data_IF_146418686393
#
_entry.id   IF_146418686393
#
_cell.length_a   1.000
_cell.length_b   1.000
_cell.length_c   1.000
_cell.angle_alpha   90.00
_cell.angle_beta   90.00
_cell.angle_gamma   90.00
#
_symmetry.space_group_name_H-M   'P 1'
#
loop_
_entity.id
_entity.type
_entity.pdbx_description
1 polymer ?
#
# COMPACT_ATOMS: atom_id res chain seq x y z
N UNK A 1 -5.48 55.06 58.19
CA UNK A 1 -4.72 54.51 58.68
C UNK A 1 -5.94 53.74 59.31
N UNK A 2 -5.58 52.14 59.06
CA UNK A 2 -5.03 51.13 58.54
C UNK A 2 -5.68 49.89 57.83
N UNK A 3 -5.13 49.57 57.08
CA UNK A 3 -5.05 48.03 55.73
C UNK A 3 -5.04 46.60 56.79
N UNK A 4 -5.95 46.04 56.33
CA UNK A 4 -5.85 44.61 57.57
C UNK A 4 -6.45 43.53 56.01
N UNK A 5 -6.14 42.94 55.11
CA UNK A 5 -6.17 42.46 53.97
C UNK A 5 -6.39 41.09 54.51
N UNK A 6 -7.96 40.48 53.98
CA UNK A 6 -8.15 38.88 54.08
C UNK A 6 -8.07 38.64 53.28
N UNK A 7 -6.99 37.62 52.97
CA UNK A 7 -6.30 36.73 51.33
C UNK A 7 -6.79 35.77 52.29
N UNK A 8 -8.15 35.09 51.70
CA UNK A 8 -8.49 33.47 51.87
C UNK A 8 -8.12 32.97 49.95
N UNK A 9 -7.45 32.27 50.41
CA UNK A 9 -6.60 31.02 49.54
C UNK A 9 -7.83 30.53 48.86
N UNK A 10 -7.65 30.89 47.47
CA UNK A 10 -8.47 30.06 46.47
C UNK A 10 -7.93 29.09 46.04
N UNK A 11 -8.19 27.78 46.56
CA UNK A 11 -7.82 26.42 45.48
C UNK A 11 -8.81 26.06 44.67
N UNK A 12 -9.03 25.90 43.52
CA UNK A 12 -8.32 24.30 42.70
C UNK A 12 -8.40 24.63 41.20
N UNK A 13 -6.93 24.09 40.81
CA UNK A 13 -6.94 23.83 39.03
C UNK A 13 -8.01 22.59 38.80
N UNK A 14 -8.57 23.37 37.56
CA UNK A 14 -9.49 22.26 36.58
C UNK A 14 -8.37 22.18 35.89
N UNK A 15 -7.18 20.87 35.75
CA UNK A 15 -7.15 21.14 34.32
C UNK A 15 -7.75 19.70 33.45
N UNK A 16 -8.51 20.21 32.38
CA UNK A 16 -9.12 19.47 31.75
C UNK A 16 -7.61 19.34 31.01
N UNK A 17 -7.82 17.62 31.49
CA UNK A 17 -7.12 16.67 30.60
C UNK A 17 -7.44 16.23 29.03
N UNK A 18 -7.53 17.21 28.02
CA UNK A 18 -8.03 16.66 26.68
C UNK A 18 -7.65 15.12 26.14
N UNK A 19 -7.61 14.30 26.92
CA UNK A 19 -7.60 12.63 25.87
C UNK A 19 -7.65 12.90 24.50
N UNK A 20 -6.22 12.98 24.07
CA UNK A 20 -5.52 13.25 22.48
C UNK A 20 -5.46 11.90 22.05
N UNK A 21 -6.62 10.89 21.42
CA UNK A 21 -6.43 9.70 21.15
C UNK A 21 -5.26 9.41 20.44
N UNK A 22 -4.51 8.84 20.79
CA UNK A 22 -3.00 8.16 20.37
C UNK A 22 -3.09 6.82 19.49
N UNK A 23 -4.16 6.67 18.81
CA UNK A 23 -5.02 5.52 17.45
C UNK A 23 -5.01 6.50 16.75
N UNK A 24 -4.85 7.95 16.38
CA UNK A 24 -5.27 8.36 15.10
C UNK A 24 -3.65 8.70 14.62
N UNK A 25 -2.52 8.58 15.32
CA UNK A 25 -1.04 8.84 14.71
C UNK A 25 -0.31 7.15 14.26
N UNK A 26 -0.92 5.96 14.58
CA UNK A 26 -0.66 5.02 14.11
C UNK A 26 -0.71 4.57 12.89
N UNK A 27 -2.13 5.00 12.83
CA UNK A 27 -2.97 4.47 11.30
C UNK A 27 -2.17 5.52 9.94
N UNK A 28 -2.16 7.28 10.66
CA UNK A 28 -1.15 7.78 9.62
C UNK A 28 0.59 7.63 9.56
N UNK A 29 1.05 7.06 10.27
CA UNK A 29 2.09 6.64 10.01
C UNK A 29 2.09 5.12 9.05
N UNK A 30 1.59 4.83 9.62
CA UNK A 30 1.35 3.66 8.57
C UNK A 30 0.67 3.71 7.36
N UNK A 31 -0.19 4.56 6.79
CA UNK A 31 -0.35 5.35 5.48
C UNK A 31 1.04 5.51 5.22
N UNK A 32 1.87 6.55 5.76
CA UNK A 32 2.97 6.95 5.02
C UNK A 32 3.70 6.50 4.29
N UNK A 33 4.43 5.02 5.79
CA UNK A 33 4.81 4.39 4.98
C UNK A 33 4.34 3.31 4.04
N UNK A 34 3.24 2.95 3.64
CA UNK A 34 2.19 2.43 2.63
C UNK A 34 2.31 3.46 0.98
N UNK A 35 2.79 4.17 1.47
CA UNK A 35 2.62 5.38 0.13
C UNK A 35 4.30 5.67 -0.31
N UNK A 36 4.92 5.87 0.82
CA UNK A 36 6.32 5.48 0.43
C UNK A 36 6.90 4.10 -0.47
N UNK A 37 6.82 3.34 0.29
CA UNK A 37 6.58 1.86 -0.36
C UNK A 37 6.32 1.73 -1.82
N UNK A 38 4.85 2.30 -1.96
CA UNK A 38 4.12 2.17 -3.16
C UNK A 38 5.09 2.85 -3.99
N UNK A 39 5.84 3.88 -3.83
CA UNK A 39 6.95 4.88 -4.68
C UNK A 39 8.10 4.25 -4.73
N UNK A 40 8.76 3.06 -3.90
CA UNK A 40 9.90 2.37 -4.48
C UNK A 40 9.72 1.79 -4.78
N UNK A 41 9.12 0.42 -4.75
CA UNK A 41 8.86 -0.74 -5.90
C UNK A 41 8.56 -0.17 -7.27
N UNK A 42 7.99 1.47 -7.73
CA UNK A 42 8.30 1.58 -8.98
C UNK A 42 9.54 1.38 -9.46
N UNK A 43 10.57 1.75 -8.61
CA UNK A 43 12.33 1.80 -8.84
C UNK A 43 12.81 0.61 -8.99
N UNK A 44 12.08 -0.56 -8.53
CA UNK A 44 12.56 -2.18 -8.55
C UNK A 44 11.87 -3.27 -9.20
N UNK A 45 10.95 -2.58 -10.12
CA UNK A 45 9.99 -3.57 -11.10
C UNK A 45 10.57 -2.75 -12.86
N UNK A 46 10.73 -4.23 -13.16
CA UNK A 46 10.93 -3.54 -14.70
C UNK A 46 9.35 -4.77 -15.20
N UNK A 47 9.14 -3.28 -16.08
CA UNK A 47 8.09 -3.63 -16.87
C UNK A 47 8.15 -3.99 -18.22
N UNK A 48 7.61 -4.99 -18.95
CA UNK A 48 8.08 -4.70 -20.33
C UNK A 48 7.66 -3.49 -21.03
N UNK A 49 8.06 -3.50 -22.38
CA UNK A 49 8.15 -1.80 -23.03
C UNK A 49 6.45 -1.73 -23.14
N UNK A 50 5.63 -3.22 -23.69
CA UNK A 50 4.37 -3.18 -24.20
C UNK A 50 2.94 -2.37 -22.98
N UNK A 51 3.98 -2.54 -21.84
CA UNK A 51 3.11 -2.07 -20.52
C UNK A 51 3.04 0.09 -20.66
N UNK A 52 3.56 0.37 -21.49
CA UNK A 52 3.40 2.03 -21.56
C UNK A 52 3.08 1.96 -23.24
N UNK A 53 2.42 3.16 -23.12
CA UNK A 53 1.89 3.70 -24.43
C UNK A 53 2.93 4.53 -25.43
N UNK A 54 3.50 4.71 -24.76
CA UNK A 54 4.56 6.15 -25.07
C UNK A 54 5.98 5.79 -24.34
N UNK A 55 7.06 6.06 -24.77
CA UNK A 55 8.38 6.41 -24.01
C UNK A 55 8.30 7.31 -22.40
N UNK A 56 7.64 8.14 -22.97
CA UNK A 56 7.31 9.58 -22.12
C UNK A 56 6.09 9.33 -21.59
N UNK A 57 5.33 8.26 -21.26
CA UNK A 57 4.30 7.94 -20.66
C UNK A 57 4.18 7.99 -19.62
N UNK A 58 3.30 8.43 -18.55
CA UNK A 58 3.46 8.25 -17.28
C UNK A 58 3.26 7.07 -16.45
N UNK A 59 4.22 6.71 -15.13
CA UNK A 59 4.00 5.63 -14.17
C UNK A 59 2.53 5.47 -13.88
N UNK A 60 1.64 5.32 -14.03
CA UNK A 60 0.39 5.51 -12.93
C UNK A 60 0.29 4.52 -11.58
N UNK A 61 0.13 5.27 -10.99
CA UNK A 61 -0.25 4.19 -9.59
C UNK A 61 -1.69 4.44 -9.27
N UNK A 62 -2.24 3.65 -9.49
CA UNK A 62 -4.02 3.35 -9.38
C UNK A 62 -4.08 2.93 -7.80
N UNK A 63 -5.43 3.11 -6.98
CA UNK A 63 -5.83 3.01 -5.35
C UNK A 63 -7.20 2.56 -5.70
N UNK A 64 -7.37 1.13 -5.29
CA UNK A 64 -8.54 0.75 -5.28
C UNK A 64 -9.01 0.67 -4.15
N UNK A 65 -10.34 0.94 -3.56
CA UNK A 65 -10.79 0.72 -1.85
C UNK A 65 -9.96 1.66 -0.93
N UNK A 66 -9.21 2.21 -1.06
CA UNK A 66 -7.92 2.80 -0.21
C UNK A 66 -7.77 4.09 -0.55
N UNK A 67 -8.80 5.09 -0.32
CA UNK A 67 -8.70 6.74 -0.86
C UNK A 67 -8.12 7.21 0.33
N UNK A 68 -7.76 6.94 1.42
CA UNK A 68 -6.86 7.62 2.41
C UNK A 68 -5.53 7.49 2.31
N UNK A 69 -5.00 6.40 1.55
CA UNK A 69 -3.49 6.59 0.85
C UNK A 69 -3.34 7.60 -0.23
N UNK A 70 -4.16 7.97 -0.94
CA UNK A 70 -4.19 9.44 -2.16
C UNK A 70 -3.50 10.74 -1.73
N UNK A 71 -3.72 11.11 -0.77
CA UNK A 71 -3.09 12.27 0.13
C UNK A 71 -1.80 12.11 -0.14
N UNK A 72 -1.37 11.20 0.72
CA UNK A 72 -0.27 10.99 1.37
C UNK A 72 1.13 10.42 0.19
N UNK A 73 0.41 9.28 -0.88
CA UNK A 73 1.33 9.20 -2.17
C UNK A 73 1.00 10.33 -2.97
N UNK A 74 0.45 11.29 -2.95
CA UNK A 74 0.53 12.34 -4.23
C UNK A 74 1.69 13.28 -3.58
N UNK A 75 1.48 13.63 -2.42
CA UNK A 75 2.92 14.57 -1.58
C UNK A 75 4.21 13.53 -1.71
N UNK A 76 4.36 12.07 -1.43
CA UNK A 76 5.44 11.25 -1.91
C UNK A 76 5.75 11.68 -3.20
N UNK A 77 5.01 11.60 -5.00
CA UNK A 77 5.21 11.64 -5.58
C UNK A 77 5.58 12.57 -6.43
N UNK A 78 5.09 13.85 -5.66
CA UNK A 78 5.24 15.06 -6.32
C UNK A 78 6.49 15.42 -7.09
N UNK A 79 6.66 15.86 -8.19
CA UNK A 79 7.63 16.37 -8.38
C UNK A 79 9.21 15.43 -9.09
N UNK A 80 8.80 13.52 -8.30
CA UNK A 80 9.52 12.77 -8.56
C UNK A 80 9.20 12.26 -9.81
N UNK A 81 10.25 11.50 -10.41
CA UNK A 81 10.33 10.41 -11.53
C UNK A 81 11.14 9.20 -11.57
N UNK A 82 10.33 8.39 -11.84
CA UNK A 82 11.17 6.61 -11.49
C UNK A 82 11.83 6.43 -13.49
N UNK A 83 12.70 5.89 -13.72
CA UNK A 83 13.38 5.76 -14.88
C UNK A 83 12.53 7.15 -16.18
N UNK A 84 12.95 8.10 -15.64
CA UNK A 84 12.93 9.21 -16.46
C UNK A 84 11.15 9.90 -16.55
N UNK A 85 10.23 8.63 -15.90
CA UNK A 85 8.40 8.49 -16.27
C UNK A 85 8.25 10.14 -14.91
N UNK A 86 7.31 10.71 -15.30
CA UNK A 86 6.94 11.42 -14.29
C UNK A 86 5.68 10.34 -13.76
N UNK A 87 5.53 10.79 -12.29
CA UNK A 87 4.10 9.50 -11.56
C UNK A 87 3.10 10.07 -11.82
N UNK A 88 1.76 9.42 -11.73
CA UNK A 88 0.51 9.69 -11.84
C UNK A 88 -0.33 8.69 -10.62
N UNK A 89 -0.93 9.29 -9.86
CA UNK A 89 -1.94 8.62 -8.85
C UNK A 89 -3.23 8.96 -9.65
N UNK A 90 -4.19 7.65 -9.47
CA UNK A 90 -5.61 7.68 -9.89
C UNK A 90 -6.41 6.93 -8.80
N UNK A 91 -7.66 7.09 -8.79
CA UNK A 91 -8.77 6.34 -7.89
C UNK A 91 -9.09 5.27 -9.13
N UNK A 92 -8.57 4.09 -8.45
CA UNK A 92 -9.53 3.02 -9.42
C UNK A 92 -11.08 2.34 -8.96
N UNK A 93 -11.84 2.77 -9.77
CA UNK A 93 -13.67 2.35 -9.75
C UNK A 93 -13.29 0.92 -10.54
N UNK A 94 -14.99 0.34 -10.16
CA UNK A 94 -14.98 -0.82 -10.50
C UNK A 94 -15.18 -1.64 -12.08
N UNK A 95 -14.95 -0.54 -13.00
CA UNK A 95 -15.41 0.03 -14.44
C UNK A 95 -14.01 0.45 -14.60
N UNK A 96 -12.89 0.24 -13.81
CA UNK A 96 -11.69 0.86 -14.47
C UNK A 96 -11.36 0.00 -16.23
N UNK A 97 -11.22 1.11 -16.93
CA UNK A 97 -10.49 0.25 -17.98
C UNK A 97 -9.12 0.54 -18.06
N UNK A 98 -8.60 -1.17 -17.96
CA UNK A 98 -7.27 -1.53 -17.96
C UNK A 98 -6.76 -1.10 -19.35
N UNK A 99 -6.74 -0.28 -20.09
CA UNK A 99 -6.05 0.22 -21.28
C UNK A 99 -5.90 2.22 -21.28
N UNK A 100 -5.15 2.09 -22.12
CA UNK A 100 -4.53 3.77 -22.58
C UNK A 100 -4.18 4.53 -21.39
N UNK A 101 -3.67 5.84 -21.51
CA UNK A 101 -2.49 6.22 -20.58
C UNK A 101 -2.89 6.49 -19.61
N UNK A 102 -3.84 6.13 -18.92
CA UNK A 102 -4.16 6.33 -17.22
C UNK A 102 -4.59 4.43 -16.95
N UNK A 103 -3.95 3.95 -17.88
CA UNK A 103 -3.96 2.13 -16.97
C UNK A 103 -2.68 1.94 -15.85
N UNK A 104 -3.23 1.56 -14.85
CA UNK A 104 -2.31 1.24 -13.57
C UNK A 104 -1.69 0.52 -13.98
N UNK A 105 0.11 1.14 -14.24
CA UNK A 105 1.27 0.47 -13.93
C UNK A 105 1.24 -0.71 -12.22
N UNK A 106 1.02 0.40 -11.24
CA UNK A 106 0.95 0.11 -9.68
C UNK A 106 -0.36 -0.51 -9.74
N UNK A 107 -0.95 -0.99 -9.03
CA UNK A 107 -2.63 -0.98 -8.55
C UNK A 107 -2.56 -1.81 -7.00
N UNK A 108 -2.63 -0.57 -6.30
CA UNK A 108 -3.07 -1.05 -4.59
C UNK A 108 -4.71 -0.95 -4.63
N UNK A 109 -4.65 -2.00 -3.50
CA UNK A 109 -5.91 -3.07 -3.77
C UNK A 109 -6.22 -3.16 -2.31
N UNK A 110 -6.80 -2.13 -1.35
CA UNK A 110 -7.32 -1.95 0.11
C UNK A 110 -8.10 -3.61 0.16
N UNK A 111 -8.22 -4.15 1.55
CA UNK A 111 -9.32 -5.16 1.94
C UNK A 111 -10.72 -4.64 2.24
N UNK A 112 -11.18 -3.42 2.11
CA UNK A 112 -12.20 -2.87 2.55
C UNK A 112 -13.49 -3.84 1.91
N UNK A 113 -13.51 -4.16 0.73
CA UNK A 113 -14.38 -5.17 0.33
C UNK A 113 -13.53 -6.60 -0.46
N UNK A 114 -13.64 -7.17 0.38
CA UNK A 114 -12.73 -8.55 -0.12
C UNK A 114 -13.50 -8.94 -1.89
N UNK A 115 -14.71 -9.27 -1.91
CA UNK A 115 -15.10 -9.15 -3.58
C UNK A 115 -14.81 -7.81 -4.36
N UNK A 116 -14.86 -7.14 -4.00
CA UNK A 116 -13.98 -5.76 -5.06
C UNK A 116 -12.67 -6.47 -5.14
N UNK A 117 -12.23 -6.36 -3.89
CA UNK A 117 -10.62 -6.67 -3.97
C UNK A 117 -10.21 -7.55 -5.19
N UNK A 118 -11.03 -9.12 -5.01
CA UNK A 118 -11.10 -10.30 -5.58
C UNK A 118 -11.11 -9.53 -7.42
N UNK A 119 -12.34 -9.14 -7.16
CA UNK A 119 -12.50 -8.71 -9.00
C UNK A 119 -11.36 -8.02 -9.39
N UNK A 120 -10.72 -6.61 -8.80
CA UNK A 120 -9.57 -5.78 -9.18
C UNK A 120 -8.39 -6.45 -9.34
N UNK A 121 -7.61 -7.27 -8.76
CA UNK A 121 -7.00 -8.36 -8.83
C UNK A 121 -7.24 -9.54 -10.17
N UNK A 122 -8.22 -9.74 -9.83
CA UNK A 122 -8.47 -10.75 -11.26
C UNK A 122 -9.07 -10.15 -12.77
N UNK A 123 -9.20 -8.88 -12.79
CA UNK A 123 -9.03 -7.78 -13.80
C UNK A 123 -7.51 -7.21 -14.34
N UNK A 124 -6.99 -7.47 -13.50
CA UNK A 124 -5.38 -7.49 -13.58
C UNK A 124 -4.07 -8.57 -14.09
N UNK A 125 -5.22 -9.80 -13.73
CA UNK A 125 -4.11 -10.91 -14.23
C UNK A 125 -3.39 -11.05 -15.44
N UNK A 126 -2.36 -11.59 -15.58
CA UNK A 126 -1.81 -11.43 -17.03
C UNK A 126 -1.67 -10.29 -17.56
N UNK A 127 -1.63 -9.14 -16.96
CA UNK A 127 -1.46 -7.56 -17.18
C UNK A 127 0.69 -7.17 -16.76
N UNK A 128 0.97 -6.50 -17.43
CA UNK A 128 1.92 -6.05 -16.80
C UNK A 128 1.52 -4.52 -15.66
N UNK A 129 0.59 -5.02 -14.69
CA UNK A 129 0.45 -4.89 -13.61
C UNK A 129 1.43 -4.96 -11.96
N UNK A 130 1.72 -4.29 -11.46
CA UNK A 130 2.21 -4.69 -10.20
C UNK A 130 0.99 -4.67 -9.10
N UNK A 131 0.49 -5.84 -8.90
CA UNK A 131 -0.89 -5.68 -7.72
C UNK A 131 0.05 -5.59 -6.35
N UNK A 132 -0.55 -4.76 -5.78
CA UNK A 132 0.26 -4.57 -4.20
C UNK A 132 -1.61 -4.51 -3.21
N UNK A 133 -1.74 -5.85 -2.12
CA UNK A 133 -2.89 -5.66 -1.58
C UNK A 133 -2.27 -5.06 -0.21
N UNK A 134 -3.00 -4.94 0.17
CA UNK A 134 -3.08 -4.54 2.09
C UNK A 134 -4.14 -4.98 2.88
N UNK A 135 -3.70 -6.93 3.56
CA UNK A 135 -4.21 -7.63 4.05
C UNK A 135 -3.43 -8.43 4.94
N UNK A 136 -4.30 -8.31 6.10
CA UNK A 136 -3.97 -8.60 7.75
C UNK A 136 -4.05 -9.96 7.60
N UNK A 137 -4.54 -10.57 6.61
CA UNK A 137 -4.37 -12.32 6.68
C UNK A 137 -3.37 -12.96 5.62
N UNK A 138 -2.74 -13.61 6.07
CA UNK A 138 -1.49 -14.67 5.82
C UNK A 138 -1.60 -15.56 4.06
N UNK A 139 -2.92 -14.82 3.34
CA UNK A 139 -2.49 -15.43 2.42
C UNK A 139 -3.24 -14.15 1.20
N UNK A 140 -2.47 -13.38 0.70
CA UNK A 140 -2.67 -12.17 -0.21
C UNK A 140 -3.24 -12.99 -1.44
N UNK A 141 -4.18 -11.64 -2.34
CA UNK A 141 -5.36 -12.39 -2.32
C UNK A 141 -4.80 -13.04 -4.01
N UNK A 142 -3.62 -13.24 -4.33
CA UNK A 142 -3.43 -13.38 -5.60
C UNK A 142 -2.35 -11.96 -6.49
N UNK A 143 -2.28 -11.24 -5.32
CA UNK A 143 -0.97 -10.03 -5.38
C UNK A 143 0.10 -10.27 -5.52
N UNK A 144 1.20 -9.60 -6.44
CA UNK A 144 1.98 -9.79 -6.58
C UNK A 144 3.34 -9.12 -5.11
N UNK A 145 2.89 -8.18 -4.99
CA UNK A 145 3.49 -7.63 -3.46
C UNK A 145 2.22 -7.46 -2.96
N UNK A 146 2.33 -8.22 -1.33
CA UNK A 146 1.20 -8.04 0.43
C UNK A 146 1.97 -7.38 1.01
N UNK A 147 0.98 -6.07 1.76
CA UNK A 147 1.47 -5.46 2.89
C UNK A 147 1.63 -6.54 4.16
N UNK A 148 1.93 -6.68 5.17
CA UNK A 148 1.75 -7.25 6.12
C UNK A 148 2.01 -6.16 8.03
N UNK A 149 1.61 -6.23 8.65
CA UNK A 149 2.21 -5.64 10.23
C UNK A 149 3.23 -6.84 10.53
N UNK A 150 4.21 -6.83 10.95
CA UNK A 150 5.08 -7.57 11.33
C UNK A 150 6.08 -6.48 12.48
N UNK A 151 5.81 -7.37 13.85
CA UNK A 151 6.78 -6.46 14.88
C UNK A 151 6.36 -4.84 14.80
N UNK A 152 4.71 -4.64 15.03
CA UNK A 152 4.22 -3.45 14.94
C UNK A 152 4.77 -2.27 13.58
N UNK A 153 5.18 -3.16 12.53
CA UNK A 153 5.84 -2.52 11.67
C UNK A 153 5.36 -2.45 10.42
N UNK A 154 5.62 -1.88 8.99
CA UNK A 154 4.56 -2.26 7.82
C UNK A 154 5.73 -2.77 6.73
N UNK A 155 5.69 -4.01 6.88
CA UNK A 155 6.32 -5.22 5.88
C UNK A 155 5.34 -5.49 4.77
N UNK A 156 6.35 -6.46 3.97
CA UNK A 156 5.70 -6.66 2.37
C UNK A 156 6.30 -7.95 2.35
N UNK A 157 5.47 -9.25 1.70
CA UNK A 157 5.97 -10.14 0.96
C UNK A 157 5.83 -9.98 -0.79
N UNK A 158 6.47 -10.84 -1.44
CA UNK A 158 6.33 -10.79 -2.40
C UNK A 158 6.02 -12.04 -3.11
N UNK A 159 5.06 -12.32 -4.20
CA UNK A 159 5.27 -13.75 -4.76
C UNK A 159 5.47 -13.60 -6.55
N UNK A 160 6.85 -14.63 -6.29
CA UNK A 160 7.18 -14.58 -7.33
C UNK A 160 6.62 -15.20 -8.79
N UNK A 161 5.68 -16.14 -8.49
CA UNK A 161 4.63 -16.86 -9.48
C UNK A 161 3.49 -15.45 -9.66
N UNK A 162 2.95 -14.60 -8.96
CA UNK A 162 2.42 -13.67 -9.38
C UNK A 162 3.17 -12.14 -10.43
N UNK A 163 4.54 -12.30 -9.91
CA UNK A 163 4.96 -11.36 -10.91
C UNK A 163 5.30 -12.00 -12.33
N UNK A 164 5.75 -13.20 -12.34
CA UNK A 164 6.03 -13.93 -13.59
C UNK A 164 4.78 -14.24 -14.44
N UNK A 165 3.18 -14.11 -13.78
CA UNK A 165 1.91 -14.45 -14.26
C UNK A 165 2.03 -12.75 -15.08
N UNK A 166 2.08 -11.86 -14.00
CA UNK A 166 1.96 -10.61 -14.61
C UNK A 166 3.08 -9.55 -15.13
N UNK A 167 3.94 -10.42 -15.78
CA UNK A 167 5.35 -10.53 -17.10
C UNK A 167 5.97 -9.48 -16.11
N UNK A 168 5.96 -9.11 -14.95
CA UNK A 168 6.89 -8.41 -14.02
C UNK A 168 8.64 -9.25 -14.12
N UNK A 169 9.38 -8.16 -14.13
CA UNK A 169 11.03 -8.46 -13.61
C UNK A 169 10.82 -7.93 -11.73
N UNK A 170 11.16 -8.50 -10.70
CA UNK A 170 11.50 -7.72 -9.58
C UNK A 170 13.18 -7.72 -9.07
N UNK A 171 13.31 -6.91 -9.17
CA UNK A 171 15.26 -6.94 -9.35
C UNK A 171 15.38 -7.39 -7.74
N UNK A 172 16.40 -8.30 -7.46
CA UNK A 172 16.80 -8.76 -6.70
C UNK A 172 16.74 -7.86 -4.96
N UNK A 173 17.40 -6.47 -5.65
CA UNK A 173 17.46 -5.48 -4.30
C UNK A 173 16.20 -5.84 -3.22
N UNK A 174 14.85 -5.51 -4.22
CA UNK A 174 13.49 -5.31 -3.44
C UNK A 174 13.16 -6.81 -2.83
N UNK A 175 13.82 -7.95 -3.19
CA UNK A 175 13.66 -9.34 -2.78
C UNK A 175 14.76 -9.56 -1.42
N UNK A 176 15.29 -8.91 -1.76
CA UNK A 176 16.60 -8.98 -0.37
C UNK A 176 16.35 -7.87 0.89
N UNK A 177 15.03 -7.47 0.77
CA UNK A 177 14.25 -6.11 1.70
C UNK A 177 12.77 -7.10 2.45
N UNK A 178 12.58 -8.12 1.33
CA UNK A 178 11.06 -8.36 1.45
C UNK A 178 10.91 -9.34 2.96
N UNK A 179 9.75 -9.30 3.69
CA UNK A 179 10.00 -10.39 4.96
C UNK A 179 9.71 -11.55 4.59
N UNK A 180 9.30 -11.88 3.32
CA UNK A 180 9.10 -12.92 2.74
C UNK A 180 9.12 -13.25 1.31
N UNK A 181 9.89 -14.04 0.33
CA UNK A 181 9.50 -14.39 -0.66
C UNK A 181 8.55 -15.77 -1.03
N UNK A 182 7.55 -15.87 -1.58
CA UNK A 182 6.85 -17.16 -1.88
C UNK A 182 7.49 -17.27 -3.48
N UNK A 183 8.17 -18.25 -3.22
CA UNK A 183 8.07 -19.33 -4.67
C UNK A 183 6.94 -19.68 -4.66
N UNK A 184 7.08 -20.46 -6.31
CA UNK A 184 5.79 -21.33 -6.45
C UNK A 184 5.68 -22.45 -5.67
N UNK A 185 6.20 -22.61 -4.66
CA UNK A 185 6.11 -24.37 -3.96
C UNK A 185 5.93 -24.24 -2.14
N UNK A 186 4.71 -23.45 -2.53
CA UNK A 186 4.37 -24.31 -0.43
C UNK A 186 2.91 -25.40 -1.10
N UNK A 187 3.30 -26.54 -1.32
CA UNK A 187 2.98 -27.74 -0.38
C UNK A 187 1.30 -27.63 -0.18
N UNK A 188 0.86 -28.64 -1.33
CA UNK A 188 -0.91 -29.30 -1.18
C UNK A 188 -0.40 -29.60 0.57
N UNK A 189 -0.48 -28.81 1.41
CA UNK A 189 -1.02 -29.89 2.94
C UNK A 189 -2.71 -30.28 2.73
N UNK A 190 -2.31 -31.38 2.04
CA UNK A 190 -3.79 -32.43 2.47
C UNK A 190 -3.86 -32.63 3.84
N UNK A 191 -5.02 -32.06 4.00
CA UNK A 191 -5.90 -32.54 5.53
C UNK A 191 -5.57 -33.99 5.52
N UNK A 192 -5.12 -35.07 6.68
CA UNK A 192 -5.00 -36.35 6.34
C UNK A 192 -6.22 -36.71 6.55
N UNK A 193 -6.22 -37.95 5.96
CA UNK A 193 -7.18 -39.02 6.00
C UNK A 193 -7.00 -39.51 7.17
N UNK A 194 -7.97 -39.37 8.08
CA UNK A 194 -8.73 -39.73 9.62
C UNK A 194 -9.89 -41.08 8.76
N UNK A 195 -9.74 -41.86 8.41
CA UNK A 195 -10.06 -43.00 9.12
C UNK A 195 -11.64 -43.05 9.71
#
# INVERSE_FOLDING_TARGET
METGKLTRRQWLAAALAAGMPVARADGELERQVKAAFLYRFGGFVEWPAHAFVRADSPLVIGLHGADELAAPLERTVTGRTINGRALQVVKLKKDYAVGGERAPHIAFVGARDRTAAQGMLDGCRERPVLTVSDSDHVHGMGSVINFLLADQRVRFEVSLKAAASAQLRISARLLSVAYRVQDGMQEQVRPGAAS
#
